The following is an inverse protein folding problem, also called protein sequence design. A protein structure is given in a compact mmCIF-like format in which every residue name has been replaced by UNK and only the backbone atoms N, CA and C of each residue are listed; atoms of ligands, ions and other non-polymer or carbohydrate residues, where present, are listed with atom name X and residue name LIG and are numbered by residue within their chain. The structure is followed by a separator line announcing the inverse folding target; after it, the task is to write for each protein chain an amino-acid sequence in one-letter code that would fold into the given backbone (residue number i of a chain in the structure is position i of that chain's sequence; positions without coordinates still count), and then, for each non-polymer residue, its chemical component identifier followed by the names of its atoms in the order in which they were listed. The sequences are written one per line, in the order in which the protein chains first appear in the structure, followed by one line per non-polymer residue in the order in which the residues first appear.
data_IF_664039151840
#
_entry.id   IF_664039151840
#
_cell.length_a   1.000
_cell.length_b   1.000
_cell.length_c   1.000
_cell.angle_alpha   90.00
_cell.angle_beta   90.00
_cell.angle_gamma   90.00
#
_symmetry.space_group_name_H-M   'P 1'
#
loop_
_entity.id
_entity.type
_entity.pdbx_description
1 polymer ?
#
# COMPACT_ATOMS: atom_id res chain seq x y z
N UNK A 1 -25.48 -18.22 5.96
CA UNK A 1 -24.08 -18.31 6.31
C UNK A 1 -23.91 -16.22 6.29
N UNK A 2 -24.64 -15.67 5.08
CA UNK A 2 -24.19 -14.33 5.34
C UNK A 2 -24.50 -13.04 6.38
N UNK A 3 -25.70 -14.15 6.85
CA UNK A 3 -26.79 -13.20 7.58
C UNK A 3 -25.56 -13.58 9.41
N UNK A 4 -24.72 -14.49 9.60
CA UNK A 4 -23.93 -14.95 10.71
C UNK A 4 -22.79 -14.36 10.11
N UNK A 5 -22.21 -13.98 9.29
CA UNK A 5 -20.59 -13.43 9.24
C UNK A 5 -21.17 -11.66 9.52
N UNK A 6 -22.28 -11.24 9.02
CA UNK A 6 -22.90 -10.19 9.15
C UNK A 6 -23.09 -9.52 10.41
N UNK A 7 -23.60 -10.66 11.67
CA UNK A 7 -23.86 -10.53 13.28
C UNK A 7 -22.42 -10.53 13.56
N UNK A 8 -21.55 -11.70 13.05
CA UNK A 8 -20.03 -11.58 13.59
C UNK A 8 -19.67 -10.06 13.82
N UNK A 9 -19.25 -9.53 12.69
CA UNK A 9 -18.72 -8.37 11.84
C UNK A 9 -19.64 -7.19 12.99
N UNK A 10 -21.05 -7.40 13.21
CA UNK A 10 -21.86 -6.19 13.96
C UNK A 10 -21.27 -6.68 15.30
N UNK A 11 -21.07 -8.06 16.31
CA UNK A 11 -20.14 -7.96 17.16
C UNK A 11 -18.74 -8.02 17.60
N UNK A 12 -18.24 -8.26 16.59
CA UNK A 12 -16.91 -7.67 16.44
C UNK A 12 -16.16 -6.58 15.96
N UNK A 13 -16.89 -5.88 15.29
CA UNK A 13 -16.11 -3.86 15.18
C UNK A 13 -16.20 -3.51 16.55
N UNK A 14 -16.74 -3.90 17.77
CA UNK A 14 -16.35 -3.40 19.15
C UNK A 14 -15.03 -3.70 19.63
N UNK A 15 -14.08 -5.19 19.03
CA UNK A 15 -13.40 -5.97 19.30
C UNK A 15 -11.74 -6.40 18.51
N UNK A 16 -12.54 -6.60 16.80
CA UNK A 16 -11.39 -6.73 16.23
C UNK A 16 -10.92 -6.00 14.90
N UNK A 17 -9.59 -5.40 14.75
CA UNK A 17 -9.53 -4.99 12.96
C UNK A 17 -9.87 -5.49 11.94
N UNK A 18 -10.85 -5.22 11.35
CA UNK A 18 -11.20 -6.28 10.35
C UNK A 18 -9.93 -6.79 9.16
N UNK A 19 -8.67 -6.33 9.44
CA UNK A 19 -7.69 -7.03 9.55
C UNK A 19 -6.98 -8.06 9.74
N UNK A 20 -7.59 -8.22 11.25
CA UNK A 20 -6.97 -8.83 12.00
C UNK A 20 -7.64 -10.69 11.83
N UNK A 21 -9.17 -10.38 11.56
CA UNK A 21 -9.96 -12.03 10.63
C UNK A 21 -8.67 -12.64 10.44
N UNK A 22 -9.32 -13.99 10.78
CA UNK A 22 -7.94 -14.87 9.58
C UNK A 22 -8.16 -14.93 8.27
N UNK A 23 -9.37 -14.43 7.50
CA UNK A 23 -9.39 -14.57 5.93
C UNK A 23 -8.70 -13.68 5.62
N UNK A 24 -8.25 -12.41 6.08
CA UNK A 24 -7.32 -11.35 5.86
C UNK A 24 -5.58 -11.49 6.32
N UNK A 25 -5.74 -12.19 7.03
CA UNK A 25 -4.16 -12.21 8.02
C UNK A 25 -3.18 -13.61 8.06
N UNK A 26 -3.68 -14.36 6.60
CA UNK A 26 -2.90 -15.82 6.00
C UNK A 26 -1.53 -15.76 5.55
N UNK A 27 -1.01 -14.42 5.85
CA UNK A 27 1.13 -14.45 5.91
C UNK A 27 1.29 -13.19 6.94
N UNK A 28 0.34 -13.29 7.70
CA UNK A 28 0.54 -12.37 9.41
C UNK A 28 1.23 -10.87 8.75
N UNK A 29 1.27 -10.49 7.61
CA UNK A 29 1.16 -8.76 7.26
C UNK A 29 0.52 -8.06 8.21
N UNK A 30 -0.11 -8.62 9.17
CA UNK A 30 -1.15 -7.56 9.64
C UNK A 30 -0.95 -7.94 11.42
N UNK A 31 -0.15 -8.72 11.81
CA UNK A 31 0.00 -9.60 13.30
C UNK A 31 0.48 -8.34 13.93
N UNK A 32 0.95 -7.36 13.92
CA UNK A 32 0.84 -5.79 14.89
C UNK A 32 0.48 -4.62 14.57
N UNK A 33 -1.03 -4.49 13.91
CA UNK A 33 -1.92 -3.91 14.08
C UNK A 33 -2.88 -3.95 14.78
N UNK A 34 -2.29 -3.00 16.07
CA UNK A 34 -3.51 -2.77 17.19
C UNK A 34 -5.01 -2.97 16.82
N UNK A 35 -5.62 -3.81 17.55
CA UNK A 35 -7.53 -3.20 17.57
C UNK A 35 -7.75 -1.69 17.78
N UNK A 36 -7.73 -1.14 17.16
CA UNK A 36 -8.32 0.65 17.75
C UNK A 36 -9.48 1.06 17.93
N UNK A 37 -9.94 0.55 19.04
CA UNK A 37 -11.73 1.00 19.38
C UNK A 37 -12.13 2.39 19.57
N UNK A 38 -13.45 2.68 19.31
CA UNK A 38 -13.45 4.17 19.13
C UNK A 38 -13.46 5.29 18.24
N UNK A 39 -14.16 6.28 17.90
CA UNK A 39 -14.00 7.42 16.86
C UNK A 39 -12.40 8.31 16.88
N UNK A 40 -12.15 8.40 15.64
CA UNK A 40 -10.55 9.32 15.45
C UNK A 40 -11.11 10.71 16.13
N UNK A 41 -10.11 11.21 16.90
CA UNK A 41 -10.33 12.36 17.88
C UNK A 41 -10.66 13.42 16.59
N UNK A 42 -11.43 14.62 16.68
CA UNK A 42 -11.57 15.65 16.05
C UNK A 42 -10.29 16.50 15.60
N UNK A 43 -8.71 16.28 16.36
CA UNK A 43 -7.65 16.73 16.06
C UNK A 43 -6.42 15.73 14.64
N UNK A 44 -6.81 14.41 14.96
CA UNK A 44 -6.71 13.49 14.08
C UNK A 44 -7.46 13.37 12.81
N UNK A 45 -8.73 14.16 12.46
CA UNK A 45 -9.10 14.20 11.55
C UNK A 45 -8.94 15.46 10.59
N UNK A 46 -7.63 16.87 11.53
CA UNK A 46 -6.70 17.67 10.80
C UNK A 46 -5.53 17.40 10.67
N UNK A 47 -5.06 16.10 10.51
CA UNK A 47 -3.42 15.54 10.63
C UNK A 47 -3.14 15.53 9.27
N UNK A 48 -3.24 17.25 8.60
CA UNK A 48 -2.64 17.09 7.10
C UNK A 48 -3.24 16.09 5.61
N UNK A 49 -1.91 15.75 5.56
CA UNK A 49 -2.20 14.86 4.06
C UNK A 49 -1.44 13.73 4.39
N UNK A 50 -1.54 12.68 4.10
CA UNK A 50 -0.91 11.34 4.04
C UNK A 50 -0.88 11.38 2.95
N UNK A 51 0.34 11.19 2.54
CA UNK A 51 1.71 10.91 1.26
C UNK A 51 2.02 9.78 0.84
N UNK A 52 1.83 8.88 0.09
CA UNK A 52 2.34 7.54 -0.73
C UNK A 52 3.19 8.13 -1.61
N UNK A 53 4.72 8.08 -1.74
CA UNK A 53 5.57 8.01 -2.41
C UNK A 53 6.13 6.42 -2.71
N UNK A 54 6.85 6.97 -3.80
CA UNK A 54 6.58 5.55 -4.85
C UNK A 54 8.44 6.01 -5.51
N UNK A 55 9.23 5.44 -5.63
CA UNK A 55 10.36 5.02 -6.52
C UNK A 55 10.02 4.22 -7.52
N UNK A 56 9.06 3.71 -8.76
CA UNK A 56 9.02 2.74 -9.93
C UNK A 56 10.78 2.31 -10.12
N UNK A 57 10.35 1.36 -10.28
CA UNK A 57 11.62 0.45 -11.30
C UNK A 57 12.30 1.36 -12.05
N UNK A 58 11.68 1.77 -13.10
CA UNK A 58 11.94 2.17 -14.46
C UNK A 58 12.55 3.81 -14.26
N UNK A 59 12.39 4.37 -12.76
CA UNK A 59 12.48 5.57 -12.16
C UNK A 59 13.41 5.79 -11.39
N UNK A 60 14.10 3.86 -11.14
CA UNK A 60 15.46 4.08 -10.12
C UNK A 60 16.39 3.63 -10.75
N UNK A 61 16.19 3.31 -12.16
CA UNK A 61 17.01 2.51 -12.80
C UNK A 61 17.95 3.54 -14.20
N UNK A 62 18.89 3.26 -14.71
CA UNK A 62 19.21 3.02 -16.28
C UNK A 62 18.76 2.16 -17.02
N UNK A 63 17.56 2.19 -17.76
CA UNK A 63 17.28 0.70 -18.27
C UNK A 63 17.14 1.20 -19.77
N UNK A 64 17.42 -0.15 -20.19
CA UNK A 64 18.30 -0.26 -21.57
C UNK A 64 17.16 -0.83 -22.76
N UNK A 65 16.18 -1.78 -22.02
CA UNK A 65 15.48 -2.03 -22.99
C UNK A 65 13.91 -2.24 -21.74
N UNK A 66 12.91 -2.02 -22.39
CA UNK A 66 11.60 -1.71 -21.72
C UNK A 66 10.68 -3.57 -21.78
N UNK A 67 10.61 -3.58 -20.71
CA UNK A 67 9.79 -4.71 -20.61
C UNK A 67 8.74 -4.68 -19.89
N UNK A 68 7.36 -4.09 -20.82
CA UNK A 68 6.43 -3.37 -19.30
C UNK A 68 5.78 -3.94 -18.49
N UNK A 69 5.78 -5.14 -18.46
CA UNK A 69 4.72 -6.15 -17.51
C UNK A 69 5.91 -6.59 -16.43
N UNK A 70 7.13 -7.00 -16.55
CA UNK A 70 8.09 -7.16 -15.25
C UNK A 70 8.67 -6.01 -14.53
N UNK A 71 9.12 -4.67 -15.60
CA UNK A 71 9.45 -3.22 -14.91
C UNK A 71 8.89 -2.84 -14.41
N UNK A 72 6.81 -2.91 -14.78
CA UNK A 72 6.57 -2.09 -13.69
C UNK A 72 5.96 -2.77 -11.91
N UNK A 73 6.18 -4.39 -12.41
CA UNK A 73 5.79 -5.33 -10.94
C UNK A 73 6.86 -6.20 -10.60
N UNK A 74 7.77 -6.39 -10.95
CA UNK A 74 8.92 -7.47 -10.20
C UNK A 74 10.20 -6.92 -10.18
N UNK A 75 10.85 -5.48 -10.86
CA UNK A 75 12.20 -4.72 -10.77
C UNK A 75 12.52 -4.31 -12.48
N UNK A 76 13.12 -3.60 -12.74
CA UNK A 76 13.92 -3.23 -13.51
C UNK A 76 15.00 -3.84 -13.35
N UNK A 77 16.08 -4.53 -14.57
CA UNK A 77 17.28 -4.53 -14.42
C UNK A 77 18.08 -3.51 -15.29
N UNK A 78 19.05 -2.44 -14.51
CA UNK A 78 19.31 -1.55 -14.94
C UNK A 78 20.74 -2.22 -15.88
N UNK A 79 21.23 -1.42 -16.78
CA UNK A 79 22.38 -1.72 -17.91
C UNK A 79 23.49 -2.03 -17.84
N UNK A 80 23.73 -2.05 -16.64
CA UNK A 80 24.75 -2.29 -15.34
C UNK A 80 24.81 -4.06 -15.08
N UNK A 81 23.32 -4.64 -15.20
CA UNK A 81 22.97 -5.78 -14.68
C UNK A 81 22.01 -5.89 -13.37
N UNK A 82 22.15 -4.92 -12.70
CA UNK A 82 21.70 -5.11 -11.55
C UNK A 82 20.13 -4.67 -11.35
N UNK A 83 19.50 -5.23 -10.03
CA UNK A 83 17.85 -5.40 -10.29
C UNK A 83 17.43 -4.33 -9.18
N UNK A 84 17.08 -3.57 -9.94
CA UNK A 84 16.03 -2.50 -9.06
C UNK A 84 14.57 -2.78 -8.83
N UNK A 85 14.48 -3.19 -7.15
CA UNK A 85 13.01 -3.41 -7.27
C UNK A 85 12.01 -2.50 -6.90
N UNK A 86 12.95 -0.47 -7.00
CA UNK A 86 11.95 -0.07 -6.90
C UNK A 86 11.92 0.56 -5.40
N UNK A 87 11.28 1.86 -4.76
CA UNK A 87 11.00 1.40 -3.16
C UNK A 87 9.39 2.24 -2.84
N UNK A 88 9.33 2.08 -1.77
CA UNK A 88 7.58 2.75 -1.65
C UNK A 88 7.91 3.41 -0.20
N UNK A 89 7.15 4.60 0.36
CA UNK A 89 7.20 5.09 1.48
C UNK A 89 5.85 5.58 2.06
N UNK A 90 5.41 5.94 3.19
CA UNK A 90 4.14 6.61 3.33
C UNK A 90 4.43 7.67 4.35
N UNK A 91 4.04 8.99 3.96
CA UNK A 91 4.24 9.93 5.52
C UNK A 91 3.06 10.30 5.32
N UNK A 92 3.14 10.63 6.78
CA UNK A 92 1.79 11.99 7.37
C UNK A 92 2.94 13.00 8.29
N UNK A 93 3.17 13.77 7.96
CA UNK A 93 4.20 14.72 8.56
C UNK A 93 3.18 15.67 9.31
N UNK A 94 3.69 16.03 10.60
CA UNK A 94 5.06 15.59 11.11
C UNK A 94 5.09 14.23 11.82
N UNK A 95 3.80 13.41 11.92
CA UNK A 95 3.38 12.42 12.86
C UNK A 95 4.06 11.26 12.48
N UNK A 96 4.40 10.53 11.18
CA UNK A 96 4.92 9.06 10.84
C UNK A 96 5.49 9.18 9.37
N UNK A 97 6.98 8.51 9.42
CA UNK A 97 7.16 8.19 8.30
C UNK A 97 7.59 6.65 8.19
N UNK A 98 6.85 5.95 7.20
CA UNK A 98 7.17 4.38 6.95
C UNK A 98 7.60 4.18 5.74
N UNK A 99 9.33 3.61 5.99
CA UNK A 99 10.86 3.31 5.00
C UNK A 99 10.62 2.06 5.77
N UNK A 100 11.23 1.20 4.93
CA UNK A 100 11.95 0.10 5.53
C UNK A 100 12.52 -0.71 4.45
N UNK A 101 13.80 -0.51 5.14
CA UNK A 101 15.24 -1.11 3.94
C UNK A 101 15.75 -2.39 4.49
N UNK A 102 16.64 -3.31 3.44
CA UNK A 102 17.62 -3.92 4.33
C UNK A 102 18.67 -3.14 4.69
N UNK A 103 18.86 -3.63 5.64
CA UNK A 103 20.05 -2.98 6.40
C UNK A 103 21.60 -3.51 5.87
N UNK A 104 21.85 -4.60 5.07
CA UNK A 104 22.76 -5.01 4.05
C UNK A 104 22.53 -5.13 2.81
N UNK A 105 23.26 -4.38 1.23
CA UNK A 105 22.97 -4.93 0.28
C UNK A 105 22.09 -6.26 0.02
N UNK A 106 21.41 -6.27 -1.23
CA UNK A 106 21.06 -7.58 -1.52
C UNK A 106 22.01 -8.27 -2.46
N UNK A 107 22.34 -9.04 -2.41
CA UNK A 107 23.48 -9.98 -3.02
C UNK A 107 22.92 -9.99 -4.57
N UNK A 108 23.71 -9.01 -5.49
CA UNK A 108 23.23 -9.25 -6.55
C UNK A 108 23.00 -10.30 -8.01
N UNK A 109 23.89 -11.32 -7.14
CA UNK A 109 25.21 -12.37 -7.58
C UNK A 109 24.48 -13.51 -7.50
N UNK A 110 24.00 -13.46 -6.10
CA UNK A 110 22.94 -14.76 -5.36
C UNK A 110 21.83 -14.82 -6.20
N UNK A 111 21.34 -16.28 -6.03
CA UNK A 111 20.13 -16.47 -6.44
C UNK A 111 19.35 -15.78 -6.25
N UNK A 112 18.77 -14.61 -7.35
CA UNK A 112 17.76 -13.78 -6.45
C UNK A 112 16.52 -14.21 -6.29
N UNK A 113 15.90 -15.61 -7.27
CA UNK A 113 14.71 -16.49 -7.64
C UNK A 113 14.83 -16.98 -5.57
N UNK A 114 15.85 -17.48 -5.05
CA UNK A 114 15.75 -17.77 -3.67
C UNK A 114 15.51 -16.59 -3.01
N UNK A 115 16.01 -15.22 -2.75
CA UNK A 115 15.61 -14.33 -1.96
C UNK A 115 14.03 -13.80 -2.45
N UNK A 116 13.28 -14.51 -2.87
CA UNK A 116 11.95 -14.63 -3.47
C UNK A 116 11.02 -15.56 -3.01
N UNK A 117 11.64 -16.26 -1.91
CA UNK A 117 11.33 -16.93 -1.08
C UNK A 117 10.93 -16.58 0.12
N UNK A 118 9.63 -16.33 0.83
CA UNK A 118 9.25 -15.97 1.92
C UNK A 118 9.83 -16.97 3.59
N UNK A 119 10.51 -17.73 3.25
CA UNK A 119 10.99 -18.26 4.17
C UNK A 119 11.81 -17.81 5.01
N UNK A 120 12.15 -18.32 6.49
CA UNK A 120 12.63 -17.40 7.10
C UNK A 120 14.33 -17.57 7.12
N UNK A 121 14.89 -18.11 6.36
CA UNK A 121 15.80 -18.45 5.59
C UNK A 121 16.76 -17.43 5.19
N UNK A 122 15.89 -16.67 4.36
CA UNK A 122 15.68 -14.99 3.65
C UNK A 122 15.86 -14.13 4.69
N UNK A 123 15.70 -13.98 6.27
CA UNK A 123 15.59 -12.86 6.84
C UNK A 123 16.79 -12.42 7.17
N UNK A 124 16.88 -11.24 7.14
CA UNK A 124 18.05 -10.49 7.53
C UNK A 124 17.48 -8.85 8.24
N UNK A 125 18.68 -8.24 8.52
CA UNK A 125 18.58 -7.52 9.31
C UNK A 125 18.01 -6.17 8.36
N UNK A 126 17.01 -5.15 8.66
CA UNK A 126 16.28 -4.22 8.26
C UNK A 126 16.28 -2.77 8.61
N UNK A 127 16.46 -1.78 8.36
CA UNK A 127 16.50 -0.04 8.81
C UNK A 127 15.34 0.65 8.40
N UNK A 128 14.87 1.25 9.30
CA UNK A 128 13.74 2.08 9.60
C UNK A 128 14.19 3.69 8.67
N UNK A 129 14.32 3.99 7.63
CA UNK A 129 14.41 5.68 7.74
C UNK A 129 13.66 6.73 8.28
N UNK A 130 14.44 7.58 8.83
CA UNK A 130 13.31 8.35 9.76
C UNK A 130 12.89 9.82 9.10
N UNK A 131 13.24 10.09 7.67
CA UNK A 131 12.25 10.75 7.14
C UNK A 131 12.54 10.63 5.74
N UNK A 132 11.26 11.36 4.87
CA UNK A 132 11.85 11.27 3.25
C UNK A 132 12.70 12.79 2.91
N UNK A 133 13.28 13.36 3.62
CA UNK A 133 14.39 14.60 3.47
C UNK A 133 15.38 13.64 3.52
N UNK A 134 15.59 12.76 4.67
CA UNK A 134 17.14 12.25 4.79
C UNK A 134 17.06 11.07 3.58
N UNK A 135 15.62 10.19 3.15
CA UNK A 135 15.99 9.22 2.68
C UNK A 135 16.00 9.66 0.64
N UNK A 136 15.55 10.91 0.77
CA UNK A 136 15.42 11.17 -0.68
C UNK A 136 16.87 12.23 -1.27
N UNK A 137 17.53 12.57 0.08
CA UNK A 137 19.24 13.01 -0.05
C UNK A 137 20.00 11.86 -0.28
N UNK A 138 19.91 10.68 0.82
CA UNK A 138 21.11 9.43 0.42
C UNK A 138 20.70 8.79 -0.71
N UNK A 139 19.64 8.69 -1.45
CA UNK A 139 19.16 7.86 -2.59
C UNK A 139 18.65 8.82 -4.07
N UNK A 140 17.57 8.98 -4.08
CA UNK A 140 16.85 10.19 -4.55
C UNK A 140 15.64 10.15 -4.10
N UNK A 141 14.98 11.71 -5.01
CA UNK A 141 13.14 11.96 -4.90
C UNK A 141 12.54 10.67 -4.97
N UNK A 142 11.22 10.87 -5.14
CA UNK A 142 10.30 9.68 -5.44
C UNK A 142 9.91 10.26 -7.04
N UNK A 143 9.34 9.45 -7.45
CA UNK A 143 9.03 10.03 -9.15
C UNK A 143 7.69 9.45 -9.57
N UNK A 144 6.81 9.08 -8.19
CA UNK A 144 5.26 9.47 -8.05
C UNK A 144 5.08 9.13 -6.51
N UNK A 145 3.74 10.40 -6.20
CA UNK A 145 2.96 10.39 -5.36
C UNK A 145 2.00 10.28 -5.26
N UNK A 146 0.70 9.92 -4.40
CA UNK A 146 -0.45 9.77 -4.11
C UNK A 146 -0.60 10.06 -2.81
N UNK A 147 -1.69 10.85 -2.49
CA UNK A 147 -2.17 11.79 -1.66
C UNK A 147 -3.64 11.28 -1.20
N UNK A 148 -3.62 11.42 0.11
CA UNK A 148 -5.41 11.37 0.63
C UNK A 148 -5.59 12.31 1.76
N UNK A 149 -6.58 12.89 1.63
CA UNK A 149 -7.05 13.87 3.04
C UNK A 149 -7.93 12.87 4.06
N UNK A 150 -8.49 11.70 3.50
CA UNK A 150 -9.54 11.29 4.03
C UNK A 150 -8.85 9.96 5.03
N UNK A 151 -8.26 10.03 5.90
CA UNK A 151 -7.71 8.59 6.73
C UNK A 151 -7.94 8.75 8.26
N UNK A 152 -7.57 7.86 8.79
CA UNK A 152 -7.55 7.82 10.16
C UNK A 152 -5.79 7.94 10.73
N UNK A 153 -5.60 9.21 11.01
CA UNK A 153 -3.93 9.03 11.61
C UNK A 153 -3.22 8.24 12.62
N UNK A 154 -4.82 7.96 13.70
CA UNK A 154 -4.51 7.37 15.00
C UNK A 154 -4.11 6.03 14.61
N UNK A 155 -4.66 5.04 13.27
CA UNK A 155 -4.74 4.02 12.73
C UNK A 155 -3.12 3.60 12.27
N UNK A 156 -2.83 4.71 11.60
CA UNK A 156 -1.60 4.82 11.22
C UNK A 156 -0.52 4.52 11.84
N UNK A 157 -0.56 5.69 13.07
CA UNK A 157 -0.15 5.65 14.37
C UNK A 157 0.59 4.10 14.76
N UNK A 158 -0.97 3.60 15.26
CA UNK A 158 -0.88 2.58 15.95
C UNK A 158 -0.01 1.34 15.21
N UNK A 159 -0.66 1.14 14.05
CA UNK A 159 -0.17 0.23 13.00
C UNK A 159 1.30 0.46 12.90
N UNK A 160 2.23 1.54 12.52
CA UNK A 160 3.25 2.09 12.96
C UNK A 160 4.03 1.70 14.17
N UNK A 161 3.51 2.03 15.04
CA UNK A 161 4.18 1.66 16.59
C UNK A 161 4.83 0.46 16.67
N UNK A 162 3.38 -0.95 16.37
CA UNK A 162 3.26 -2.04 16.29
C UNK A 162 4.25 -2.62 14.84
N UNK A 163 4.29 -2.60 13.92
CA UNK A 163 5.02 -2.86 12.79
C UNK A 163 6.84 -2.38 13.18
N UNK A 164 6.78 -1.65 13.66
CA UNK A 164 8.63 -0.65 13.93
C UNK A 164 9.14 -1.57 15.08
N UNK A 165 8.34 -2.40 15.95
CA UNK A 165 9.09 -3.31 17.02
C UNK A 165 10.15 -4.30 16.66
N UNK A 166 9.86 -4.82 15.12
CA UNK A 166 10.65 -5.55 14.95
C UNK A 166 10.99 -5.46 13.55
N UNK A 167 12.75 -4.94 13.54
CA UNK A 167 13.38 -4.39 12.07
C UNK A 167 13.98 -5.90 11.17
N UNK A 168 13.27 -6.85 11.15
CA UNK A 168 13.70 -8.05 10.56
C UNK A 168 13.36 -7.29 9.03
N UNK A 169 13.61 -7.46 7.44
CA UNK A 169 13.65 -7.17 6.72
C UNK A 169 13.60 -8.68 5.94
N UNK A 170 12.37 -8.45 5.13
CA UNK A 170 12.36 -10.43 4.22
C UNK A 170 11.49 -9.66 2.85
N UNK A 171 12.39 -10.05 1.67
CA UNK A 171 11.83 -9.28 0.55
C UNK A 171 10.61 -9.68 -0.15
N UNK A 172 9.86 -10.76 0.31
CA UNK A 172 8.84 -11.27 -0.04
C UNK A 172 7.50 -10.85 0.86
N UNK A 173 7.96 -11.04 2.52
CA UNK A 173 7.03 -11.05 3.29
C UNK A 173 7.25 -9.79 4.40
N UNK A 174 7.86 -9.11 4.19
CA UNK A 174 8.50 -7.77 5.36
C UNK A 174 9.07 -7.01 4.65
N UNK A 175 8.63 -6.23 3.61
CA UNK A 175 9.48 -5.64 2.60
C UNK A 175 9.00 -3.84 2.85
N UNK A 176 9.39 -3.00 2.20
CA UNK A 176 8.71 -1.89 1.94
C UNK A 176 7.64 -1.56 1.79
N UNK A 177 7.36 -2.11 0.88
CA UNK A 177 5.84 -2.28 -0.09
C UNK A 177 4.78 -2.98 0.74
N UNK A 178 5.18 -4.18 1.49
CA UNK A 178 4.21 -5.00 2.46
C UNK A 178 3.96 -3.53 3.83
N UNK A 179 4.58 -2.89 4.36
CA UNK A 179 5.03 -1.59 5.29
C UNK A 179 3.96 -0.90 5.12
N UNK A 180 3.93 -0.41 3.79
CA UNK A 180 3.09 1.04 2.92
C UNK A 180 1.82 -0.17 2.91
N UNK A 181 1.67 -1.04 2.10
CA UNK A 181 0.40 -1.50 2.28
C UNK A 181 -0.80 -1.96 2.97
N UNK A 182 0.19 -2.30 4.50
CA UNK A 182 -0.79 -2.52 5.26
C UNK A 182 -0.74 -1.27 6.10
N UNK A 183 0.21 -0.42 6.17
CA UNK A 183 -0.09 1.24 6.91
C UNK A 183 -1.43 1.62 5.80
N UNK A 184 -1.80 1.61 4.95
CA UNK A 184 -3.20 1.60 4.03
C UNK A 184 -3.89 1.35 4.30
N UNK A 185 -3.59 -0.08 4.56
CA UNK A 185 -5.22 -0.52 5.23
C UNK A 185 -5.45 -0.21 6.67
N UNK A 186 -4.84 -0.03 7.28
CA UNK A 186 -4.75 0.63 8.61
C UNK A 186 -5.46 1.75 8.74
N UNK A 187 -4.71 2.77 7.83
CA UNK A 187 -5.58 3.91 7.91
C UNK A 187 -6.42 4.30 7.32
N UNK A 188 -6.96 3.20 6.39
CA UNK A 188 -8.29 3.23 5.78
C UNK A 188 -9.66 2.67 6.36
N UNK A 189 -8.89 1.86 7.03
CA UNK A 189 -10.17 0.76 7.69
C UNK A 189 -11.12 2.11 8.43
N UNK A 190 -12.23 1.79 8.31
CA UNK A 190 -13.40 2.69 8.64
C UNK A 190 -13.40 3.82 8.15
N UNK A 191 -12.56 4.14 7.12
CA UNK A 191 -12.86 6.15 6.57
C UNK A 191 -14.17 6.20 5.74
N UNK A 192 -15.04 5.29 5.47
CA UNK A 192 -16.12 5.42 4.71
C UNK A 192 -17.36 4.94 5.39
N UNK A 193 -17.45 5.43 6.57
CA UNK A 193 -18.41 4.91 7.93
C UNK A 193 -19.85 5.99 7.36
N UNK A 194 -20.86 5.72 7.06
CA UNK A 194 -21.75 5.97 6.55
C UNK A 194 -22.82 6.24 6.64
N UNK A 195 -24.18 6.94 7.08
CA UNK A 195 -25.30 7.24 7.79
C UNK A 195 -25.90 5.78 6.73
N UNK A 196 -26.22 4.89 5.81
CA UNK A 196 -26.60 3.68 5.69
C UNK A 196 -25.51 3.12 4.81
N UNK A 197 -25.32 1.61 5.50
CA UNK A 197 -24.06 0.40 5.72
C UNK A 197 -24.17 0.18 4.50
N UNK A 198 -25.97 -0.60 4.44
CA UNK A 198 -25.90 -1.72 3.51
C UNK A 198 -25.89 -1.00 2.33
N UNK A 199 -26.44 0.43 2.19
CA UNK A 199 -26.79 0.98 0.80
C UNK A 199 -25.10 1.32 0.22
N UNK A 200 -24.56 1.76 1.24
CA UNK A 200 -22.86 2.14 0.74
C UNK A 200 -21.94 0.80 0.44
N UNK A 201 -22.66 -0.29 1.04
CA UNK A 201 -21.74 -1.55 0.92
C UNK A 201 -22.43 -2.21 -0.59
N UNK A 202 -23.56 -1.75 -0.69
CA UNK A 202 -23.89 -2.12 -2.43
C UNK A 202 -23.06 -1.24 -3.34
N UNK A 203 -23.17 -0.11 -3.21
CA UNK A 203 -22.40 0.82 -4.51
C UNK A 203 -20.93 0.63 -3.81
N UNK A 204 -20.11 0.17 -3.18
CA UNK A 204 -18.87 -0.24 -3.04
C UNK A 204 -19.03 -1.40 -3.65
N UNK A 205 -19.64 -2.43 -4.24
CA UNK A 205 -19.72 -3.64 -4.44
C UNK A 205 -19.85 -3.67 -6.20
N UNK A 206 -20.31 -2.37 -6.34
CA UNK A 206 -20.69 -1.69 -7.78
C UNK A 206 -19.10 -1.35 -8.43
N UNK A 207 -18.67 -0.61 -7.09
CA UNK A 207 -17.26 0.21 -7.73
C UNK A 207 -16.17 -0.59 -8.50
N UNK A 208 -15.29 -0.44 -9.60
CA UNK A 208 -14.82 -0.80 -10.75
C UNK A 208 -12.85 -0.38 -9.68
N UNK A 209 -13.12 0.39 -8.94
CA UNK A 209 -11.65 0.73 -8.29
C UNK A 209 -11.79 -0.26 -6.67
N UNK A 210 -13.10 -0.46 -6.11
CA UNK A 210 -12.87 -1.56 -5.23
C UNK A 210 -12.16 -2.56 -5.82
N UNK A 211 -12.74 -3.63 -6.66
CA UNK A 211 -12.21 -4.82 -7.38
C UNK A 211 -11.07 -4.38 -8.18
N UNK A 212 -10.56 -3.77 -8.51
CA UNK A 212 -9.21 -3.24 -8.93
C UNK A 212 -8.39 -3.60 -7.52
N UNK A 213 -8.72 -2.97 -6.73
CA UNK A 213 -7.66 -2.70 -5.18
C UNK A 213 -7.50 -4.11 -4.48
N UNK A 214 -9.60 -4.81 -4.85
CA UNK A 214 -9.06 -6.15 -4.34
C UNK A 214 -8.28 -7.25 -5.04
N UNK A 215 -8.29 -7.26 -6.75
CA UNK A 215 -7.33 -8.13 -7.62
C UNK A 215 -6.32 -7.81 -6.92
N UNK A 216 -5.59 -6.51 -7.04
CA UNK A 216 -4.05 -6.11 -6.96
C UNK A 216 -3.41 -6.78 -5.52
N UNK A 217 -4.59 -6.43 -4.45
CA UNK A 217 -4.29 -7.40 -3.07
C UNK A 217 -3.83 -8.82 -3.26
N UNK A 218 -4.87 -9.24 -4.15
CA UNK A 218 -5.07 -10.54 -4.47
C UNK A 218 -3.86 -11.24 -5.28
N UNK A 219 -3.25 -10.81 -5.98
CA UNK A 219 -2.00 -10.60 -6.32
C UNK A 219 -0.57 -10.93 -5.93
N UNK A 220 -1.35 -9.84 -5.50
CA UNK A 220 0.06 -9.68 -4.22
C UNK A 220 0.60 -10.38 -2.68
N UNK A 221 -0.76 -11.15 -2.65
CA UNK A 221 -0.72 -12.08 -1.77
C UNK A 221 -0.16 -13.24 -2.21
N UNK A 222 -0.45 -13.65 -3.42
CA UNK A 222 0.19 -15.40 -4.38
C UNK A 222 1.72 -14.79 -4.78
N UNK A 223 2.10 -14.03 -5.07
CA UNK A 223 3.64 -13.29 -4.99
C UNK A 223 4.37 -12.70 -3.68
N UNK A 224 4.50 -11.26 -3.99
CA UNK A 224 4.96 -10.34 -2.80
C UNK A 224 4.56 -9.12 -3.16
N UNK A 225 4.36 -8.50 -2.48
CA UNK A 225 4.26 -6.83 -2.53
C UNK A 225 5.16 -5.77 -3.10
N UNK A 226 5.20 -5.27 -4.48
CA UNK A 226 6.18 -4.31 -4.68
C UNK A 226 5.62 -3.17 -4.84
N UNK A 227 6.43 -2.30 -4.99
CA UNK A 227 6.29 -0.57 -5.74
C UNK A 227 5.49 -0.10 -6.73
N UNK A 228 5.44 -1.28 -7.57
CA UNK A 228 4.42 -0.50 -8.67
C UNK A 228 2.74 -1.47 -8.06
N UNK A 229 2.92 -1.99 -7.48
CA UNK A 229 1.72 -2.97 -7.26
C UNK A 229 0.76 -2.03 -5.92
N UNK A 230 1.84 -1.48 -4.55
CA UNK A 230 1.47 -0.42 -3.93
C UNK A 230 0.93 0.77 -4.47
N UNK A 231 1.94 1.23 -5.76
CA UNK A 231 1.19 2.58 -6.29
C UNK A 231 -0.12 2.20 -7.32
N UNK A 232 -0.62 1.05 -7.84
CA UNK A 232 -1.90 1.15 -8.22
C UNK A 232 -2.91 0.71 -7.54
N UNK A 233 -2.51 0.01 -6.30
CA UNK A 233 -3.06 0.07 -4.96
C UNK A 233 -3.72 1.34 -4.42
N UNK A 234 -2.26 1.82 -4.20
CA UNK A 234 -2.70 3.00 -3.64
C UNK A 234 -3.91 4.34 -4.00
N UNK A 235 -3.50 4.16 -5.60
CA UNK A 235 -4.54 5.22 -6.87
C UNK A 235 -6.08 4.45 -6.83
N UNK A 236 -6.40 3.38 -6.81
CA UNK A 236 -7.11 2.67 -6.63
C UNK A 236 -8.12 3.29 -5.27
N UNK A 237 -7.12 3.20 -3.77
CA UNK A 237 -8.11 3.07 -2.56
C UNK A 237 -8.35 4.77 -2.69
N UNK A 238 -7.35 5.38 -3.18
CA UNK A 238 -7.55 6.80 -3.10
C UNK A 238 -8.73 7.32 -4.00
N UNK A 239 -9.00 6.80 -5.03
CA UNK A 239 -10.38 7.01 -5.58
C UNK A 239 -11.37 6.72 -4.98
N UNK A 240 -11.26 5.36 -4.37
CA UNK A 240 -12.77 4.75 -3.77
C UNK A 240 -12.94 6.19 -2.39
N UNK A 241 -11.86 6.03 -1.93
CA UNK A 241 -11.96 7.06 -0.62
C UNK A 241 -12.48 8.65 -0.96
N UNK A 242 -11.44 9.15 -1.62
CA UNK A 242 -11.74 10.99 -2.56
C UNK A 242 -12.65 10.90 -3.30
N UNK A 243 -12.92 10.18 -4.14
CA UNK A 243 -14.23 9.99 -4.61
C UNK A 243 -15.65 9.75 -4.16
N UNK A 244 -15.48 9.49 -3.00
CA UNK A 244 -16.64 9.20 -2.33
C UNK A 244 -18.00 10.15 -2.09
N UNK A 245 -17.75 11.32 -3.24
CA UNK A 245 -18.75 12.55 -3.03
C UNK A 245 -18.85 12.48 -4.54
N UNK A 246 -18.47 11.33 -5.80
CA UNK A 246 -18.53 11.86 -7.23
C UNK A 246 -20.06 10.83 -7.62
N UNK A 247 -21.01 10.94 -8.26
CA UNK A 247 -22.04 10.37 -8.77
C UNK A 247 -21.44 9.15 -9.33
N UNK A 248 -22.01 8.45 -9.70
CA UNK A 248 -21.50 6.57 -9.69
C UNK A 248 -21.48 6.80 -11.77
N UNK A 249 -22.33 7.40 -12.64
CA UNK A 249 -22.08 7.10 -13.59
C UNK A 249 -20.62 8.04 -14.11
N UNK A 250 -20.21 9.09 -13.47
CA UNK A 250 -19.26 9.36 -13.61
C UNK A 250 -17.81 8.84 -13.29
N UNK A 251 -17.90 8.14 -12.64
CA UNK A 251 -16.79 7.29 -11.95
C UNK A 251 -16.18 5.78 -12.92
N UNK A 252 -17.86 5.21 -13.15
CA UNK A 252 -17.20 4.48 -14.24
C UNK A 252 -17.06 4.66 -15.25
N UNK A 253 -17.56 5.83 -16.20
CA UNK A 253 -16.94 6.82 -17.60
C UNK A 253 -15.60 6.62 -17.52
N UNK A 254 -15.33 7.24 -16.30
CA UNK A 254 -13.57 7.79 -15.88
C UNK A 254 -12.82 6.41 -16.04
N UNK A 255 -13.60 5.28 -15.08
CA UNK A 255 -12.91 3.81 -15.26
C UNK A 255 -12.44 3.56 -16.75
N UNK A 256 -14.04 3.49 -17.39
CA UNK A 256 -13.75 3.02 -18.79
C UNK A 256 -12.77 3.69 -19.82
N UNK A 257 -12.78 5.27 -19.50
CA UNK A 257 -11.81 5.74 -20.00
C UNK A 257 -10.75 5.55 -19.78
N UNK A 258 -9.77 5.61 -18.55
CA UNK A 258 -8.78 5.14 -18.38
C UNK A 258 -8.35 3.25 -18.96
N UNK A 259 -9.32 2.78 -18.79
CA UNK A 259 -9.11 0.78 -19.77
C UNK A 259 -8.41 1.37 -21.09
N UNK A 260 -9.29 2.56 -21.50
CA UNK A 260 -9.35 2.49 -22.90
C UNK A 260 -7.93 3.71 -23.75
N UNK A 261 -7.41 4.52 -22.69
CA UNK A 261 -6.21 5.26 -22.95
C UNK A 261 -4.88 4.26 -22.68
N UNK A 262 -4.77 3.26 -22.15
CA UNK A 262 -3.93 2.40 -21.41
C UNK A 262 -2.44 3.04 -20.93
N UNK A 263 -1.32 2.21 -20.72
CA UNK A 263 -0.51 2.98 -19.82
C UNK A 263 0.33 3.33 -20.63
N UNK A 264 -0.03 4.61 -21.38
CA UNK A 264 0.64 5.94 -21.76
C UNK A 264 -0.04 7.45 -22.25
N UNK A 265 0.43 8.26 -21.81
CA UNK A 265 -0.12 9.48 -21.76
C UNK A 265 -0.77 10.26 -20.99
N UNK A 266 -0.60 11.11 -19.86
CA UNK A 266 -0.56 12.50 -20.27
C UNK A 266 0.04 13.20 -18.83
N UNK A 267 1.28 14.07 -19.23
CA UNK A 267 1.13 15.02 -19.49
C UNK A 267 1.30 16.01 -17.94
N UNK A 268 2.22 16.78 -17.70
CA UNK A 268 2.73 17.70 -18.11
C UNK A 268 1.59 18.79 -18.51
N UNK A 269 1.74 20.29 -17.72
CA UNK A 269 1.37 21.14 -17.89
C UNK A 269 0.20 21.31 -16.17
N UNK A 270 0.86 22.40 -15.12
CA UNK A 270 1.29 23.81 -15.44
C UNK A 270 2.90 23.77 -14.34
#
# INVERSE_FOLDING_TARGET
NLLRIALLLRASYDEVALLGLSAFATRNWYDNAPVLVGEDDPADRQAGLMTVRVWTPVGSAEVSSRRYVVDRYLGAIDVNGGFSTGHSALECLPHVYISHWPANDLDPQGHLVRAFRAGAENDMPGLFQPSYADESQVWRPADQKVEFRNFSLRRLRAYWAGYRQESRYNLTNRNCSVAVAAGLDAALEGVLQPRFPWLRLALLLLDPDVWAAGYIRSQAKTMCWTPGMVLDYARALQRVVESSRTPWPVRALDFFRRLRAGPTGSEGVS
#
